data_IF_788720292673
#
_entry.id   IF_788720292673
#
_cell.length_a   1.000
_cell.length_b   1.000
_cell.length_c   1.000
_cell.angle_alpha   90.00
_cell.angle_beta   90.00
_cell.angle_gamma   90.00
#
_symmetry.space_group_name_H-M   'P 1'
#
loop_
_entity.id
_entity.type
_entity.pdbx_description
1 polymer ?
#
# COMPACT_ATOMS: atom_id res chain seq x y z
N UNK A 1 -5.66 -7.12 17.01
CA UNK A 1 -6.23 -7.69 17.37
C UNK A 1 -5.39 -9.44 18.45
N UNK A 2 -5.44 -9.04 19.82
CA UNK A 2 -4.94 -10.51 20.74
C UNK A 2 -5.89 -11.35 20.23
N UNK A 3 -5.03 -12.72 19.70
CA UNK A 3 -5.18 -14.04 19.91
C UNK A 3 -5.75 -14.38 21.45
N UNK A 4 -6.80 -14.54 21.71
CA UNK A 4 -6.88 -15.49 22.82
C UNK A 4 -7.10 -16.79 23.02
N UNK A 5 -6.01 -17.43 23.96
CA UNK A 5 -5.80 -19.08 23.90
C UNK A 5 -6.86 -18.86 25.25
N UNK A 6 -7.85 -20.14 25.21
CA UNK A 6 -8.47 -19.96 26.18
C UNK A 6 -7.80 -21.34 27.20
N UNK A 7 -8.13 -21.22 28.54
CA UNK A 7 -7.33 -21.78 29.41
C UNK A 7 -7.56 -23.47 29.73
N UNK A 8 -6.63 -23.84 28.26
CA UNK A 8 -6.34 -25.58 28.62
C UNK A 8 -4.63 -25.34 28.70
N UNK A 9 -4.47 -25.36 30.36
CA UNK A 9 -2.78 -26.42 30.11
C UNK A 9 -2.49 -27.63 29.43
N UNK A 10 -2.07 -27.71 29.22
CA UNK A 10 -0.74 -28.12 28.82
C UNK A 10 -0.70 -28.37 26.64
N UNK A 11 1.17 -27.77 26.93
CA UNK A 11 1.28 -27.74 25.24
C UNK A 11 1.10 -26.77 25.14
N UNK A 12 1.13 -25.24 25.12
CA UNK A 12 1.50 -24.43 24.98
C UNK A 12 2.55 -24.44 23.44
N UNK A 13 2.75 -24.41 22.59
CA UNK A 13 3.83 -24.27 21.62
C UNK A 13 3.76 -22.79 21.70
N UNK A 14 4.68 -22.07 21.95
CA UNK A 14 4.68 -20.52 22.15
C UNK A 14 4.94 -20.31 20.74
N UNK A 15 3.84 -19.59 20.23
CA UNK A 15 3.96 -19.16 18.88
C UNK A 15 4.35 -17.61 18.59
N UNK A 16 5.47 -17.46 17.92
CA UNK A 16 6.50 -16.47 18.00
C UNK A 16 5.18 -15.22 17.63
N UNK A 17 5.25 -13.76 18.56
CA UNK A 17 4.33 -12.56 18.18
C UNK A 17 4.95 -12.28 17.07
N UNK A 18 3.58 -11.87 16.10
CA UNK A 18 3.52 -11.53 15.09
C UNK A 18 3.11 -9.69 15.29
N UNK A 19 3.52 -9.31 13.99
CA UNK A 19 2.84 -7.70 13.81
C UNK A 19 1.78 -7.81 12.64
N UNK A 20 0.85 -7.63 12.87
CA UNK A 20 -0.62 -7.21 11.32
C UNK A 20 -1.07 -5.76 11.77
N UNK A 21 -0.38 -5.39 10.19
CA UNK A 21 -0.68 -4.58 9.35
C UNK A 21 -1.93 -4.85 8.40
N UNK A 22 -3.52 -4.12 8.23
CA UNK A 22 -4.18 -4.16 8.01
C UNK A 22 -5.36 -3.08 7.41
N UNK A 23 -5.70 -3.04 6.55
CA UNK A 23 -6.42 -1.75 5.83
C UNK A 23 -7.86 -2.83 5.26
N UNK A 24 -8.78 -2.52 5.78
CA UNK A 24 -10.40 -3.75 5.70
C UNK A 24 -11.11 -2.99 4.48
N UNK A 25 -10.78 -1.68 4.18
CA UNK A 25 -11.28 -1.03 2.70
C UNK A 25 -10.43 0.12 2.17
N UNK A 26 -9.04 -0.76 1.84
CA UNK A 26 -8.33 -0.03 0.97
C UNK A 26 -8.97 0.54 -0.17
N UNK A 27 -8.78 2.42 0.04
CA UNK A 27 -9.73 2.79 -1.67
C UNK A 27 -11.82 2.83 -1.03
N UNK A 28 -11.86 3.37 0.38
CA UNK A 28 -13.32 3.66 1.00
C UNK A 28 -13.83 4.63 0.25
N UNK A 29 -13.53 5.61 -0.72
CA UNK A 29 -14.43 6.44 -1.55
C UNK A 29 -14.51 5.50 -2.43
N UNK A 30 -13.78 5.00 -3.46
CA UNK A 30 -14.20 4.09 -4.41
C UNK A 30 -14.78 2.90 -4.39
N UNK A 31 -14.68 1.81 -3.35
CA UNK A 31 -16.04 1.49 -2.90
C UNK A 31 -17.73 2.04 -2.59
N UNK A 32 -17.68 3.25 -1.96
CA UNK A 32 -19.01 4.28 -1.99
C UNK A 32 -19.01 4.51 -3.08
N UNK A 33 -18.53 4.71 -4.31
CA UNK A 33 -18.53 5.29 -5.48
C UNK A 33 -18.87 4.09 -6.19
N UNK A 34 -18.69 2.69 -6.26
CA UNK A 34 -18.54 1.48 -6.92
C UNK A 34 -17.57 1.94 -8.32
N UNK A 35 -16.62 2.86 -8.02
CA UNK A 35 -15.13 2.93 -8.58
C UNK A 35 -14.12 2.01 -8.90
N UNK A 36 -13.77 1.15 -9.56
CA UNK A 36 -12.52 -0.20 -9.39
C UNK A 36 -11.26 0.29 -8.60
N UNK A 37 -10.67 -0.89 -8.25
CA UNK A 37 -9.57 -0.58 -7.55
C UNK A 37 -9.51 -0.99 -6.04
N UNK A 38 -10.59 -0.94 -5.21
CA UNK A 38 -10.96 -1.11 -3.92
C UNK A 38 -10.49 -2.01 -3.66
N UNK A 39 -9.67 -2.73 -2.83
CA UNK A 39 -8.87 -3.91 -2.20
C UNK A 39 -8.99 -4.09 -0.44
N UNK A 40 -8.89 -5.35 0.07
CA UNK A 40 -9.14 -5.29 1.24
C UNK A 40 -7.50 -6.03 1.49
N UNK A 41 -6.65 -5.39 2.23
CA UNK A 41 -5.21 -5.51 2.54
C UNK A 41 -4.64 -5.83 3.66
N UNK A 42 -3.95 -6.87 3.87
CA UNK A 42 -3.59 -7.44 5.45
C UNK A 42 -1.95 -8.00 5.02
N UNK A 43 -1.13 -7.41 6.04
CA UNK A 43 0.29 -7.76 5.85
C UNK A 43 0.53 -8.64 7.23
N UNK A 44 0.95 -9.93 7.70
CA UNK A 44 1.84 -9.85 8.56
C UNK A 44 3.34 -10.69 8.45
N UNK A 45 4.01 -9.90 9.91
CA UNK A 45 5.06 -9.90 9.96
C UNK A 45 6.02 -10.59 11.29
N UNK A 46 7.21 -10.57 11.24
CA UNK A 46 7.27 -10.53 12.69
C UNK A 46 7.44 -9.83 13.40
N UNK A 47 7.36 -9.65 14.77
CA UNK A 47 7.33 -8.31 15.92
C UNK A 47 8.01 -7.73 15.54
N UNK A 48 7.34 -6.45 15.50
CA UNK A 48 8.46 -5.50 15.52
C UNK A 48 9.01 -4.88 13.66
N UNK A 49 8.66 -5.69 12.61
CA UNK A 49 9.10 -5.69 11.29
C UNK A 49 8.60 -4.52 10.65
N UNK A 50 7.67 -4.16 11.09
CA UNK A 50 6.62 -3.29 10.82
C UNK A 50 6.86 -1.83 11.34
N UNK A 51 7.07 -0.92 10.65
CA UNK A 51 7.03 0.67 11.14
C UNK A 51 5.70 0.83 11.78
N UNK A 52 5.75 1.52 13.09
CA UNK A 52 4.70 2.27 13.79
C UNK A 52 4.61 3.20 13.14
N UNK A 53 3.86 4.12 11.94
CA UNK A 53 3.81 5.07 11.74
C UNK A 53 2.53 5.66 12.08
N UNK A 54 2.99 7.00 12.45
CA UNK A 54 1.41 7.85 13.00
C UNK A 54 0.70 8.32 11.71
N UNK A 55 -0.90 8.33 12.16
CA UNK A 55 -2.01 8.72 11.24
C UNK A 55 -1.44 10.12 10.92
N UNK A 56 -0.70 10.10 9.57
CA UNK A 56 -0.12 11.48 9.04
C UNK A 56 -0.03 11.02 7.30
N UNK A 57 0.57 12.42 6.66
CA UNK A 57 0.90 12.18 5.58
C UNK A 57 2.49 11.30 5.33
N UNK A 58 2.58 10.89 3.97
CA UNK A 58 3.54 10.41 3.79
C UNK A 58 4.28 10.24 2.22
N UNK A 59 5.16 11.35 1.85
CA UNK A 59 5.12 10.99 0.56
C UNK A 59 6.33 10.06 0.24
N UNK A 60 5.98 9.19 -1.19
CA UNK A 60 6.75 7.98 -1.52
C UNK A 60 6.87 8.19 -3.18
N UNK A 61 8.25 7.15 -3.12
CA UNK A 61 8.39 6.77 -4.13
C UNK A 61 8.50 5.11 -4.57
N UNK A 62 7.86 4.74 -5.08
CA UNK A 62 7.80 3.01 -5.11
C UNK A 62 8.78 2.70 -6.81
N UNK A 63 9.24 1.63 -6.68
CA UNK A 63 9.77 0.61 -8.02
C UNK A 63 9.21 -0.53 -7.91
N UNK A 64 9.33 -1.45 -8.76
CA UNK A 64 9.15 -2.97 -8.91
C UNK A 64 10.74 -3.13 -9.09
N UNK A 65 11.42 -4.23 -8.95
CA UNK A 65 12.47 -5.09 -8.36
C UNK A 65 13.58 -4.80 -10.13
N UNK A 66 13.40 -4.31 -11.32
CA UNK A 66 14.00 -4.11 -12.21
C UNK A 66 14.88 -2.59 -11.93
N UNK A 67 13.99 -1.79 -11.47
CA UNK A 67 14.51 -0.51 -10.89
C UNK A 67 14.77 -0.20 -9.73
N UNK A 68 15.19 -1.38 -8.75
CA UNK A 68 15.72 -1.37 -7.13
C UNK A 68 17.40 -0.38 -7.12
N UNK A 69 17.39 -0.03 -6.10
CA UNK A 69 18.10 0.88 -6.09
C UNK A 69 18.41 1.82 -6.93
N UNK A 70 17.61 2.56 -7.46
CA UNK A 70 17.37 3.46 -8.85
C UNK A 70 16.65 4.81 -8.21
N UNK A 71 16.23 4.88 -7.33
CA UNK A 71 15.67 5.75 -6.81
C UNK A 71 16.25 6.54 -5.47
N UNK A 72 16.06 7.84 -5.48
CA UNK A 72 16.81 8.67 -3.95
C UNK A 72 15.62 9.76 -4.08
N UNK A 73 14.84 9.71 -2.79
CA UNK A 73 14.01 10.70 -2.53
C UNK A 73 14.88 12.63 -1.83
N UNK A 74 15.96 12.54 -1.97
CA UNK A 74 16.36 13.28 -1.73
C UNK A 74 16.62 14.27 -2.73
N UNK A 75 16.88 13.46 -4.23
CA UNK A 75 16.55 14.17 -5.26
C UNK A 75 15.06 14.88 -6.03
N UNK A 76 15.55 15.61 -6.95
CA UNK A 76 14.17 16.14 -7.66
C UNK A 76 13.48 14.86 -8.71
N UNK A 77 12.51 14.67 -8.47
CA UNK A 77 11.61 13.96 -9.12
C UNK A 77 11.99 13.54 -10.98
N UNK A 78 12.29 14.52 -11.56
CA UNK A 78 12.91 13.98 -12.70
C UNK A 78 14.02 13.54 -13.02
N UNK A 79 14.64 13.67 -11.73
CA UNK A 79 16.14 12.55 -11.71
C UNK A 79 15.60 10.76 -11.69
N UNK A 80 14.75 10.90 -11.06
CA UNK A 80 14.33 9.83 -10.30
C UNK A 80 13.56 9.39 -11.69
N UNK A 81 12.78 9.90 -12.46
CA UNK A 81 12.31 9.11 -13.57
C UNK A 81 13.11 8.74 -14.55
N UNK A 82 14.46 9.48 -14.98
CA UNK A 82 15.20 9.54 -15.98
C UNK A 82 16.12 7.70 -15.38
N UNK A 83 16.50 8.21 -14.21
CA UNK A 83 17.24 6.55 -13.40
C UNK A 83 16.04 5.55 -13.84
N UNK A 84 14.62 5.84 -13.46
CA UNK A 84 14.16 4.65 -13.68
C UNK A 84 13.91 4.32 -15.15
N UNK A 85 13.49 5.11 -16.03
CA UNK A 85 13.17 4.59 -17.42
C UNK A 85 14.70 4.00 -18.00
N UNK A 86 16.01 4.58 -17.35
CA UNK A 86 17.01 4.15 -17.52
C UNK A 86 17.67 2.34 -17.37
N UNK A 87 17.03 2.70 -16.20
CA UNK A 87 16.64 0.73 -15.54
C UNK A 87 16.16 0.07 -16.49
N UNK A 88 14.79 0.49 -16.71
CA UNK A 88 13.83 -0.48 -17.48
C UNK A 88 14.06 -0.59 -19.24
N UNK A 89 15.34 0.55 -19.45
CA UNK A 89 15.06 0.42 -20.77
C UNK A 89 14.34 1.24 -21.86
N UNK A 90 13.48 1.99 -20.86
CA UNK A 90 12.34 2.62 -22.04
C UNK A 90 12.47 4.30 -22.17
N UNK A 91 12.45 4.65 -23.21
CA UNK A 91 11.85 5.92 -23.16
C UNK A 91 11.19 6.74 -22.63
N UNK A 92 10.82 7.95 -22.15
CA UNK A 92 10.14 8.71 -21.20
C UNK A 92 8.38 8.71 -21.60
N UNK A 93 8.50 8.43 -22.61
CA UNK A 93 7.12 8.04 -23.19
C UNK A 93 6.26 6.98 -22.98
N UNK A 94 6.95 6.01 -22.68
CA UNK A 94 6.73 4.22 -22.48
C UNK A 94 6.53 4.60 -20.99
N UNK A 95 6.84 5.39 -20.08
CA UNK A 95 6.74 4.86 -18.71
C UNK A 95 5.75 5.24 -18.45
N UNK A 96 4.76 4.21 -17.15
CA UNK A 96 3.95 4.70 -17.08
C UNK A 96 3.72 4.90 -15.52
N UNK A 97 3.63 5.66 -15.12
CA UNK A 97 3.47 6.52 -13.11
C UNK A 97 2.22 6.37 -12.69
N UNK A 98 2.13 5.49 -11.46
CA UNK A 98 0.87 6.11 -10.77
C UNK A 98 0.85 7.48 -9.48
N UNK A 99 0.20 7.60 -9.64
CA UNK A 99 -0.15 9.02 -8.82
C UNK A 99 -1.76 9.24 -8.36
N UNK A 100 -1.91 9.80 -7.17
CA UNK A 100 -2.97 10.02 -6.72
C UNK A 100 -3.44 11.35 -6.90
N UNK A 101 -4.89 10.92 -7.92
CA UNK A 101 -5.77 12.24 -8.25
C UNK A 101 -6.41 12.99 -7.11
N UNK A 102 -5.53 13.93 -6.39
CA UNK A 102 -5.74 14.93 -5.45
C UNK A 102 -5.37 16.42 -5.52
N UNK A 103 -6.01 17.03 -5.26
CA UNK A 103 -5.70 18.53 -5.56
C UNK A 103 -4.21 18.80 -5.38
N UNK A 104 -3.52 18.36 -4.46
CA UNK A 104 -1.79 18.58 -4.26
C UNK A 104 -1.04 17.85 -5.25
N UNK A 105 -1.44 17.05 -6.56
CA UNK A 105 -0.97 16.42 -7.63
C UNK A 105 -1.43 17.12 -8.83
N UNK A 106 -2.57 17.96 -8.69
CA UNK A 106 -2.71 18.15 -10.15
C UNK A 106 -1.68 18.81 -11.29
N UNK A 107 -0.78 19.96 -10.15
CA UNK A 107 0.27 20.56 -10.96
C UNK A 107 1.19 19.23 -11.53
N UNK A 108 1.83 18.31 -10.67
CA UNK A 108 2.25 17.52 -11.10
C UNK A 108 2.28 16.70 -11.96
N UNK A 109 0.82 16.13 -12.04
CA UNK A 109 0.18 15.34 -13.03
C UNK A 109 0.11 15.82 -14.13
N UNK A 110 0.13 17.17 -14.54
CA UNK A 110 0.40 18.25 -16.04
C UNK A 110 1.97 18.28 -15.89
N UNK A 111 2.96 18.56 -15.12
CA UNK A 111 4.29 18.41 -15.63
C UNK A 111 4.62 17.35 -15.87
N UNK A 112 4.52 15.81 -15.55
CA UNK A 112 4.61 14.54 -16.14
C UNK A 112 4.22 14.28 -17.38
N UNK A 113 2.77 14.82 -17.40
CA UNK A 113 2.08 14.83 -18.85
C UNK A 113 2.57 15.74 -19.96
N UNK A 114 2.98 16.55 -19.63
CA UNK A 114 4.17 17.47 -20.21
C UNK A 114 5.52 17.11 -21.10
N UNK A 115 6.15 16.10 -19.82
CA UNK A 115 7.59 15.69 -20.41
C UNK A 115 7.11 14.10 -21.16
N UNK A 116 5.95 14.15 -22.00
CA UNK A 116 5.19 12.70 -22.58
C UNK A 116 4.94 11.71 -21.38
N UNK A 117 4.74 11.72 -20.29
CA UNK A 117 4.84 10.30 -19.06
C UNK A 117 3.38 9.90 -19.64
N UNK A 118 3.33 8.70 -19.65
CA UNK A 118 1.99 8.14 -18.91
C UNK A 118 1.71 8.14 -17.74
N UNK A 119 0.28 8.66 -17.13
CA UNK A 119 0.16 9.23 -15.93
C UNK A 119 -1.18 8.04 -15.40
N UNK A 120 -1.10 7.70 -14.70
CA UNK A 120 -2.30 6.61 -13.97
C UNK A 120 -2.96 7.37 -13.05
N UNK A 121 -3.54 8.05 -12.89
CA UNK A 121 -4.11 8.67 -11.89
C UNK A 121 -5.54 8.28 -11.41
N UNK A 122 -5.10 7.67 -10.04
CA UNK A 122 -5.95 6.58 -9.09
C UNK A 122 -6.55 8.12 -8.04
N UNK A 123 -8.16 7.63 -8.39
CA UNK A 123 -9.48 8.81 -7.22
C UNK A 123 -9.23 8.29 -5.92
N UNK A 124 -8.15 7.18 -5.36
CA UNK A 124 -8.16 6.96 -4.41
C UNK A 124 -7.31 5.52 -3.97
N UNK A 125 -6.71 5.63 -2.77
CA UNK A 125 -6.38 4.13 -2.39
C UNK A 125 -4.81 3.72 -3.00
N UNK A 126 -3.52 3.83 -2.57
CA UNK A 126 -2.02 3.51 -3.46
C UNK A 126 -1.36 2.37 -3.15
N UNK A 127 -2.01 1.50 -2.55
CA UNK A 127 -1.35 -0.04 -2.12
C UNK A 127 -1.97 -0.65 -3.32
N UNK A 128 -2.50 -0.62 -4.02
CA UNK A 128 -2.84 -1.29 -5.22
C UNK A 128 -2.25 -0.54 -6.26
N UNK A 129 -1.90 0.28 -6.49
CA UNK A 129 -0.96 1.05 -7.00
C UNK A 129 0.39 0.64 -7.20
N UNK A 130 0.84 1.16 -5.91
CA UNK A 130 2.39 -0.09 -5.15
C UNK A 130 2.00 -1.67 -5.91
N UNK A 131 1.69 -1.89 -5.50
CA UNK A 131 1.66 -3.75 -5.89
C UNK A 131 2.06 -3.88 -7.52
N UNK A 132 1.05 -3.23 -7.86
CA UNK A 132 1.52 -2.97 -9.90
C UNK A 132 2.83 -2.49 -10.23
N UNK A 133 3.35 -1.60 -9.63
CA UNK A 133 5.15 -1.36 -9.65
C UNK A 133 5.75 -2.76 -9.74
N UNK A 134 5.18 -3.96 -8.79
CA UNK A 134 6.20 -5.16 -8.77
C UNK A 134 5.68 -6.46 -9.78
N UNK A 135 3.79 -6.10 -10.38
CA UNK A 135 3.27 -7.56 -11.26
C UNK A 135 4.36 -7.45 -12.24
N UNK A 136 4.34 -8.79 -13.21
CA UNK A 136 4.86 -9.07 -14.30
C UNK A 136 3.78 -8.82 -15.39
N UNK A 137 2.32 -8.62 -15.25
CA UNK A 137 2.07 -8.38 -16.62
C UNK A 137 1.43 -6.52 -16.57
N UNK A 138 1.91 -5.90 -15.27
CA UNK A 138 1.53 -4.68 -15.30
C UNK A 138 2.36 -3.40 -16.48
N UNK A 139 1.71 -2.26 -16.53
CA UNK A 139 2.31 -1.75 -17.43
C UNK A 139 3.00 -0.55 -16.23
N UNK A 140 2.99 -0.68 -15.29
CA UNK A 140 2.98 0.05 -14.23
C UNK A 140 4.70 0.34 -13.78
N UNK A 141 5.19 1.31 -14.04
CA UNK A 141 6.72 1.50 -14.03
C UNK A 141 6.99 1.80 -12.61
N UNK A 142 5.99 3.20 -11.97
CA UNK A 142 6.84 3.62 -11.02
C UNK A 142 5.53 4.20 -10.10
N UNK A 143 5.25 4.43 -8.72
CA UNK A 143 4.27 5.11 -8.03
C UNK A 143 4.82 6.34 -7.33
N UNK A 144 4.68 7.17 -7.49
CA UNK A 144 4.94 8.84 -6.56
C UNK A 144 3.72 9.51 -6.02
N UNK A 145 3.48 9.77 -5.28
CA UNK A 145 3.11 10.82 -4.48
C UNK A 145 2.76 10.92 -2.89
N UNK A 146 1.84 11.75 -2.48
CA UNK A 146 1.31 12.23 -1.17
C UNK A 146 0.44 11.27 -0.69
N UNK A 147 0.57 10.40 0.25
CA UNK A 147 -0.92 9.54 0.68
C UNK A 147 -0.82 9.55 1.95
N UNK A 148 -1.44 8.26 2.84
CA UNK A 148 -1.40 8.12 4.25
C UNK A 148 0.28 7.36 4.79
N UNK A 149 0.52 7.69 5.68
CA UNK A 149 1.48 6.58 6.12
C UNK A 149 1.33 5.38 6.61
N UNK A 150 0.14 4.92 7.22
CA UNK A 150 0.14 4.28 7.56
C UNK A 150 -0.03 2.91 6.19
N UNK A 151 -1.15 3.39 5.10
CA UNK A 151 -0.84 3.06 4.26
C UNK A 151 0.60 2.25 3.36
N UNK A 152 1.22 3.29 3.39
CA UNK A 152 2.56 3.35 3.14
C UNK A 152 3.80 2.05 3.70
N UNK A 153 3.41 2.07 4.75
CA UNK A 153 3.82 1.02 5.64
C UNK A 153 2.97 -0.61 4.65
N UNK A 154 2.20 -0.90 5.00
CA UNK A 154 1.44 -1.45 4.13
C UNK A 154 1.66 -1.66 2.55
N UNK A 155 2.06 -0.58 2.33
CA UNK A 155 2.84 -0.60 0.44
C UNK A 155 4.19 -1.66 0.97
N UNK A 156 4.71 -0.80 1.75
CA UNK A 156 6.49 -1.82 1.98
C UNK A 156 6.66 -2.91 2.43
N UNK A 157 5.52 -3.50 3.68
CA UNK A 157 5.40 -4.65 3.77
C UNK A 157 5.27 -5.49 2.25
N UNK A 158 4.15 -5.26 1.38
CA UNK A 158 4.40 -5.89 0.10
C UNK A 158 5.51 -5.67 -0.92
N UNK A 159 6.18 -4.58 -1.10
CA UNK A 159 6.72 -4.23 -1.86
C UNK A 159 8.42 -5.11 -1.32
N UNK A 160 8.61 -4.82 -0.22
CA UNK A 160 9.38 -6.20 0.15
C UNK A 160 9.50 -6.96 0.11
N UNK A 161 8.26 -8.29 -0.04
CA UNK A 161 7.75 -9.19 -0.02
C UNK A 161 8.34 -9.76 -1.29
N UNK A 162 7.71 -8.61 -2.34
CA UNK A 162 7.63 -8.52 -4.06
C UNK A 162 9.38 -8.73 -4.81
N UNK A 163 10.17 -7.89 -3.88
CA UNK A 163 11.91 -7.67 -3.99
C UNK A 163 11.55 -5.97 -5.00
N UNK A 164 10.71 -5.29 -4.94
CA UNK A 164 10.49 -3.78 -5.45
C UNK A 164 11.67 -2.82 -4.46
N UNK A 165 11.20 -1.74 -4.32
CA UNK A 165 12.15 -0.89 -3.99
C UNK A 165 11.23 0.47 -3.45
N UNK A 166 11.16 1.11 -2.33
CA UNK A 166 10.72 2.29 -2.20
C UNK A 166 11.50 3.53 -0.44
N UNK A 167 11.52 4.10 -1.04
CA UNK A 167 11.39 5.69 -0.36
C UNK A 167 10.37 6.07 0.34
N UNK A 168 10.39 6.40 1.10
CA UNK A 168 9.39 7.58 1.64
C UNK A 168 9.88 8.63 2.84
N UNK A 169 9.17 9.19 3.02
CA UNK A 169 9.63 10.98 4.17
C UNK A 169 8.25 11.30 4.39
N UNK A 170 7.66 11.23 6.12
CA UNK A 170 6.73 11.80 6.66
C UNK A 170 6.67 13.13 6.55
N UNK A 171 5.50 13.88 6.34
CA UNK A 171 5.11 15.11 5.76
C UNK A 171 3.78 15.11 7.02
N UNK A 172 3.82 17.02 7.66
CA UNK A 172 3.20 17.51 8.16
C UNK A 172 1.52 17.71 7.54
N UNK A 173 0.42 17.73 7.73
CA UNK A 173 -0.76 17.82 7.00
C UNK A 173 -1.11 19.50 6.71
N UNK A 174 0.03 20.11 7.46
CA UNK A 174 0.14 21.53 6.79
C UNK A 174 1.03 21.87 6.02
N UNK A 175 1.80 21.36 5.90
CA UNK A 175 2.70 21.23 4.55
C UNK A 175 2.02 20.53 2.94
N UNK A 176 1.03 19.46 3.77
CA UNK A 176 0.54 18.94 2.59
C UNK A 176 -0.91 19.68 2.10
N UNK A 177 -1.81 20.28 3.34
CA UNK A 177 -3.05 20.69 2.90
C UNK A 177 -3.13 22.23 2.99
N UNK A 178 -1.89 22.94 3.49
CA UNK A 178 -1.41 24.61 3.06
C UNK A 178 -1.79 24.87 4.67
N UNK A 179 -1.23 26.14 5.57
CA UNK A 179 -1.09 26.81 6.58
C UNK A 179 -2.85 26.93 7.08
N UNK A 180 -2.91 26.45 8.39
CA UNK A 180 -4.42 26.79 8.61
C UNK A 180 -4.46 26.83 10.11
N UNK A 181 -5.04 27.66 11.01
CA UNK A 181 -4.91 26.86 12.81
C UNK A 181 -5.40 25.84 12.97
N UNK A 182 -6.56 25.65 11.94
CA UNK A 182 -6.60 23.44 12.24
C UNK A 182 -5.68 22.24 11.67
N UNK A 183 -4.92 23.08 10.39
CA UNK A 183 -3.76 21.84 9.84
C UNK A 183 -2.84 21.98 10.87
N UNK A 184 -2.25 23.29 11.68
CA UNK A 184 -1.12 23.73 12.40
C UNK A 184 -1.06 22.84 13.91
N UNK A 185 -2.81 23.06 14.67
CA UNK A 185 -3.00 22.19 15.69
C UNK A 185 -2.45 20.87 15.06
N UNK A 186 -3.12 20.11 14.30
CA UNK A 186 -2.84 18.92 14.07
C UNK A 186 -1.32 18.52 13.68
N UNK A 187 -0.82 19.36 12.93
CA UNK A 187 0.39 19.17 12.56
C UNK A 187 1.95 19.28 14.02
N UNK A 188 1.50 19.80 15.07
CA UNK A 188 1.99 19.62 15.96
C UNK A 188 1.66 18.63 17.09
N UNK A 189 0.88 17.91 16.97
CA UNK A 189 0.68 16.24 17.45
C UNK A 189 0.95 15.53 16.69
N UNK A 190 0.89 15.30 14.93
CA UNK A 190 1.94 14.86 14.19
C UNK A 190 3.06 14.33 14.80
N UNK A 191 3.94 16.20 14.95
CA UNK A 191 5.24 15.97 15.35
C UNK A 191 5.90 15.32 16.67
N UNK A 192 4.58 15.65 17.84
CA UNK A 192 5.21 14.96 18.90
C UNK A 192 4.97 13.26 18.58
N UNK A 193 3.88 12.64 17.99
CA UNK A 193 3.74 11.63 17.51
C UNK A 193 4.64 11.12 17.21
N UNK A 194 5.28 11.65 16.34
CA UNK A 194 6.71 11.12 15.69
C UNK A 194 7.65 10.90 16.48
N UNK A 195 8.16 12.68 17.59
CA UNK A 195 8.86 12.17 18.36
C UNK A 195 8.67 11.10 19.72
N UNK A 196 8.07 10.87 20.20
CA UNK A 196 7.65 9.46 20.69
C UNK A 196 7.54 8.16 20.52
N UNK A 197 7.78 8.38 19.17
CA UNK A 197 8.48 7.03 18.41
C UNK A 197 9.60 7.22 17.98
N UNK A 198 10.60 7.92 18.26
CA UNK A 198 11.78 8.28 17.65
C UNK A 198 11.74 8.31 16.13
N UNK A 199 11.14 8.92 15.56
CA UNK A 199 10.64 9.04 13.99
C UNK A 199 10.89 10.68 14.00
N UNK A 200 11.53 11.07 12.98
CA UNK A 200 11.73 12.60 12.56
C UNK A 200 10.80 12.92 11.33
N UNK A 201 9.97 14.05 11.48
CA UNK A 201 9.67 14.23 9.98
C UNK A 201 10.51 14.96 8.98
N UNK A 202 10.40 15.14 7.93
CA UNK A 202 11.20 15.24 7.21
C UNK A 202 12.52 14.02 6.45
N UNK A 203 12.97 13.27 7.47
CA UNK A 203 13.60 12.27 7.08
C UNK A 203 13.23 11.07 6.05
N UNK A 204 14.23 10.69 5.50
CA UNK A 204 13.91 9.49 4.49
C UNK A 204 14.29 8.49 5.29
N UNK A 205 12.80 7.57 4.83
CA UNK A 205 13.11 6.22 5.36
C UNK A 205 13.03 5.37 3.91
N UNK A 206 13.70 4.39 3.98
CA UNK A 206 14.11 3.36 3.22
C UNK A 206 13.15 2.39 3.40
N UNK A 207 13.61 1.37 2.59
CA UNK A 207 12.45 0.32 2.84
C UNK A 207 12.65 -1.01 3.60
N UNK A 208 13.50 -0.82 4.48
CA UNK A 208 14.44 -1.66 5.60
C UNK A 208 13.73 -1.20 6.69
N UNK A 209 13.72 0.45 6.92
CA UNK A 209 13.31 1.38 7.86
C UNK A 209 11.24 0.96 7.82
N UNK A 210 10.85 1.05 7.06
CA UNK A 210 9.53 0.58 7.12
C UNK A 210 8.92 -0.63 6.89
N UNK A 211 9.21 -1.91 6.77
CA UNK A 211 9.77 -3.23 6.38
C UNK A 211 10.67 -3.79 6.83
N UNK A 212 11.30 -4.34 7.68
CA UNK A 212 12.61 -4.65 8.26
C UNK A 212 12.96 -6.38 7.87
N UNK A 213 11.57 -7.03 7.64
CA UNK A 213 12.00 -8.37 7.29
C UNK A 213 11.75 -8.78 6.30
N UNK A 214 11.84 -10.02 5.54
CA UNK A 214 11.60 -10.61 4.82
C UNK A 214 10.17 -11.81 4.85
N UNK A 215 10.60 -12.04 6.09
CA UNK A 215 9.07 -13.24 6.93
C UNK A 215 7.95 -12.59 6.64
N UNK A 216 7.31 -11.95 5.47
CA UNK A 216 5.67 -11.26 4.91
C UNK A 216 4.87 -12.22 4.34
N UNK A 217 4.03 -12.50 5.41
CA UNK A 217 2.67 -12.62 4.46
C UNK A 217 1.89 -11.96 3.88
N UNK A 218 1.72 -11.21 2.70
CA UNK A 218 0.20 -10.57 2.02
C UNK A 218 -0.38 -11.10 1.62
N UNK A 219 -1.63 -10.33 2.04
CA UNK A 219 -2.92 -10.50 1.52
C UNK A 219 -3.45 -9.72 1.11
N UNK A 220 -3.92 -9.70 -0.36
CA UNK A 220 -4.91 -8.50 -1.19
C UNK A 220 -6.48 -9.36 -1.59
N UNK A 221 -7.71 -8.57 -1.14
CA UNK A 221 -8.93 -9.32 -1.43
C UNK A 221 -9.48 -8.15 -2.24
N UNK A 222 -10.07 -8.77 -3.63
CA UNK A 222 -10.66 -7.54 -4.44
C UNK A 222 -11.87 -7.35 -3.94
N UNK A 223 -12.36 -5.86 -3.49
CA UNK A 223 -13.69 -5.61 -2.95
C UNK A 223 -14.48 -4.95 -4.62
N UNK A 224 -14.21 -4.03 -5.16
CA UNK A 224 -14.40 -3.99 -6.52
C UNK A 224 -13.62 -4.16 -7.84
N UNK A 225 -14.15 -4.62 -8.70
CA UNK A 225 -12.85 -5.29 -9.80
C UNK A 225 -12.01 -4.03 -10.01
N UNK A 226 -10.59 -4.14 -10.89
CA UNK A 226 -9.67 -3.86 -11.36
C UNK A 226 -8.46 -4.29 -11.77
N UNK A 227 -7.35 -3.80 -11.86
CA UNK A 227 -6.31 -3.67 -12.62
C UNK A 227 -5.61 -5.21 -11.97
N UNK A 228 -5.72 -5.03 -10.30
CA UNK A 228 -4.44 -6.19 -10.07
C UNK A 228 -5.93 -7.56 -9.45
N UNK A 229 -7.15 -7.49 -8.99
CA UNK A 229 -8.00 -8.35 -8.68
C UNK A 229 -9.70 -8.14 -9.30
N UNK A 230 -10.27 -9.31 -9.42
CA UNK A 230 -11.65 -8.95 -9.66
C UNK A 230 -12.22 -8.85 -8.09
N UNK A 231 -13.14 -8.05 -8.48
CA UNK A 231 -13.76 -7.39 -7.09
C UNK A 231 -14.84 -8.80 -7.19
N UNK A 232 -15.61 -8.76 -5.67
CA UNK A 232 -16.80 -9.62 -5.52
C UNK A 232 -17.64 -10.17 -6.35
N UNK A 233 -18.04 -11.09 -6.67
CA UNK A 233 -19.57 -11.37 -7.85
C UNK A 233 -20.32 -11.99 -6.95
N UNK A 234 -21.56 -11.82 -6.64
CA UNK A 234 -22.71 -12.18 -6.43
C UNK A 234 -23.97 -12.73 -7.32
N UNK A 235 -24.55 -13.80 -7.05
CA UNK A 235 -25.40 -14.15 -7.39
C UNK A 235 -26.03 -15.19 -6.81
N UNK A 236 -27.43 -15.03 -6.15
CA UNK A 236 -28.13 -15.49 -5.27
C UNK A 236 -27.10 -15.94 -3.60
N UNK A 237 -27.16 -17.06 -3.15
CA UNK A 237 -26.29 -17.62 -2.10
C UNK A 237 -25.10 -17.70 -2.64
N UNK A 238 -24.89 -17.79 -3.52
CA UNK A 238 -23.07 -17.54 -4.26
C UNK A 238 -22.29 -16.38 -4.28
N UNK A 239 -20.97 -16.05 -3.61
CA UNK A 239 -20.17 -15.10 -3.86
C UNK A 239 -18.87 -15.89 -4.26
N UNK A 240 -18.27 -15.55 -5.32
CA UNK A 240 -17.03 -15.25 -5.75
C UNK A 240 -16.11 -14.07 -5.15
N UNK A 241 -14.65 -14.45 -4.94
CA UNK A 241 -13.89 -13.50 -4.92
C UNK A 241 -12.76 -14.15 -5.38
N UNK A 242 -11.43 -13.03 -5.22
CA UNK A 242 -9.87 -13.34 -5.60
C UNK A 242 -9.44 -12.69 -4.94
N UNK A 243 -8.39 -13.18 -4.35
CA UNK A 243 -6.81 -12.74 -3.26
C UNK A 243 -5.67 -13.05 -3.89
N UNK A 244 -5.18 -12.44 -3.88
CA UNK A 244 -3.59 -12.07 -4.17
C UNK A 244 -3.17 -12.61 -2.61
N UNK A 245 -2.01 -13.75 -2.65
CA UNK A 245 -1.48 -13.76 -1.71
C UNK A 245 0.29 -13.83 -1.92
N UNK A 246 1.17 -13.01 -1.33
CA UNK A 246 2.51 -12.82 -1.29
C UNK A 246 3.32 -13.41 -0.27
N UNK A 247 4.28 -14.28 -0.45
CA UNK A 247 5.11 -14.53 0.45
C UNK A 247 6.15 -14.60 0.61
N UNK A 248 6.91 -13.36 1.49
CA UNK A 248 7.81 -12.55 1.04
C UNK A 248 9.55 -13.58 0.70
N UNK A 249 9.72 -14.56 1.78
CA UNK A 249 10.46 -15.39 1.84
C UNK A 249 10.71 -16.30 0.75
N UNK A 250 10.09 -16.68 -0.10
CA UNK A 250 10.14 -17.48 -1.51
C UNK A 250 9.47 -16.85 -2.72
N UNK A 251 9.37 -15.43 -2.58
CA UNK A 251 9.09 -14.26 -3.67
C UNK A 251 7.95 -15.01 -4.28
N UNK A 252 6.88 -15.78 -3.86
CA UNK A 252 5.73 -16.50 -4.60
C UNK A 252 4.54 -15.43 -4.57
N UNK A 253 4.23 -15.51 -5.69
CA UNK A 253 2.94 -14.64 -5.80
C UNK A 253 2.06 -16.16 -6.23
N UNK A 254 0.84 -15.71 -5.55
CA UNK A 254 -0.71 -16.82 -5.60
C UNK A 254 -2.30 -15.75 -6.22
N UNK A 255 -2.86 -16.48 -6.92
CA UNK A 255 -3.76 -15.91 -6.98
C UNK A 255 -4.63 -17.32 -6.62
N UNK A 256 -5.46 -17.04 -5.98
CA UNK A 256 -6.93 -17.71 -5.01
C UNK A 256 -8.02 -17.46 -5.39
N UNK A 257 -8.57 -17.97 -6.29
CA UNK A 257 -9.93 -17.75 -6.66
C UNK A 257 -11.19 -18.82 -5.71
N UNK A 258 -11.70 -18.12 -5.11
CA UNK A 258 -12.85 -18.72 -4.11
C UNK A 258 -14.30 -18.59 -4.55
N UNK A 259 -14.82 -19.86 -3.93
CA UNK A 259 -16.49 -20.15 -3.82
C UNK A 259 -17.26 -19.90 -2.78
N UNK A 260 -17.96 -19.06 -2.26
CA UNK A 260 -18.53 -19.05 -1.29
C UNK A 260 -19.96 -19.47 -1.14
N UNK A 261 -20.16 -20.25 -0.83
CA UNK A 261 -21.63 -20.53 -0.53
C UNK A 261 -22.43 -20.58 0.60
N UNK A 262 -22.92 -18.79 0.78
CA UNK A 262 -23.51 -18.15 2.10
C UNK A 262 -24.45 -18.96 2.87
N UNK A 263 -25.39 -19.96 2.12
CA UNK A 263 -26.23 -20.64 2.77
C UNK A 263 -25.64 -21.11 4.02
N UNK A 264 -24.04 -22.19 3.72
CA UNK A 264 -23.54 -22.83 4.58
C UNK A 264 -22.50 -22.07 5.39
N UNK A 265 -22.48 -20.90 5.55
CA UNK A 265 -21.54 -19.57 6.40
C UNK A 265 -22.70 -19.58 7.91
N UNK A 266 -21.87 -19.57 8.45
CA UNK A 266 -22.26 -19.18 10.22
C UNK A 266 -23.10 -18.08 10.15
N UNK A 267 -24.48 -17.98 11.03
CA UNK A 267 -25.28 -16.78 10.86
C UNK A 267 -25.16 -15.95 11.31
N UNK A 268 -23.50 -15.63 12.08
CA UNK A 268 -23.41 -14.39 12.42
C UNK A 268 -22.36 -13.58 10.75
N UNK A 269 -21.99 -14.39 10.00
CA UNK A 269 -21.62 -14.05 8.59
C UNK A 269 -22.48 -13.64 7.98
N UNK A 270 -23.84 -14.79 7.58
CA UNK A 270 -24.82 -14.84 6.88
C UNK A 270 -25.44 -13.47 6.86
N UNK A 271 -25.51 -12.92 8.89
CA UNK A 271 -26.46 -12.13 9.17
C UNK A 271 -25.95 -10.19 8.38
N UNK A 272 -24.52 -10.15 8.38
CA UNK A 272 -23.39 -9.00 7.99
C UNK A 272 -23.73 -8.61 6.27
N UNK A 273 -24.24 -9.95 5.53
CA UNK A 273 -24.33 -10.14 4.31
C UNK A 273 -25.33 -9.95 3.23
N UNK A 274 -26.80 -9.96 4.21
CA UNK A 274 -28.04 -10.02 3.93
C UNK A 274 -28.72 -8.30 3.64
#
# INVERSE_FOLDING_TARGET
GQIYNDEEKDSVTCVDPVDIAVDPVEGTRMTAQGQPNAITVLAVGKKGSFLKAPDMYMEKIIVGPEAKGKIDLSKPLEDNIHAVAKALNKELKDLMIVILDKPRHKELIKDLQAMGIKVYALPDGDVAGSILTCMIDSDVDMLYGIGGAPEGVISAAVIRALGGDMQARLKLRSEVKGASLENDKISKFEKLRCEEQGLKVGEILKLEDLAKDDEIIFSATGITGGDLLEGVKRKGSIARTQTLVVRGLSKTVRYINSIHNLDFKDEKITHLVK
#
